data_IF_265721699666
#
_entry.id   IF_265721699666
#
_cell.length_a   1.000
_cell.length_b   1.000
_cell.length_c   1.000
_cell.angle_alpha   90.00
_cell.angle_beta   90.00
_cell.angle_gamma   90.00
#
_symmetry.space_group_name_H-M   'P 1'
#
loop_
_entity.id
_entity.type
_entity.pdbx_description
1 polymer ?
#
# COMPACT_ATOMS: atom_id res chain seq x y z
N UNK A 1 -39.43 75.05 24.06
CA UNK A 1 -38.60 74.93 25.44
C UNK A 1 -38.70 73.43 25.21
N UNK A 2 -40.09 72.65 25.99
CA UNK A 2 -40.16 71.63 26.30
C UNK A 2 -40.06 70.41 24.80
N UNK A 3 -40.97 70.77 24.19
CA UNK A 3 -40.77 70.14 23.03
C UNK A 3 -39.43 69.71 22.30
N UNK A 4 -38.19 70.45 21.89
CA UNK A 4 -37.10 70.76 21.92
C UNK A 4 -36.32 69.54 22.96
N UNK A 5 -36.63 69.48 24.09
CA UNK A 5 -35.95 68.33 24.96
C UNK A 5 -36.34 66.94 24.69
N UNK A 6 -38.04 67.31 24.41
CA UNK A 6 -38.61 65.40 24.13
C UNK A 6 -38.08 65.16 23.24
N UNK A 7 -37.92 65.94 21.65
CA UNK A 7 -37.25 65.46 21.05
C UNK A 7 -35.97 64.97 21.21
N UNK A 8 -34.94 65.57 21.64
CA UNK A 8 -33.81 65.48 22.12
C UNK A 8 -33.49 64.21 22.67
N UNK A 9 -34.53 63.74 23.06
CA UNK A 9 -34.51 62.76 24.47
C UNK A 9 -34.88 61.72 23.60
N UNK A 10 -35.77 61.50 22.43
CA UNK A 10 -36.46 60.81 21.91
C UNK A 10 -35.41 59.81 20.81
N UNK A 11 -34.42 61.53 20.47
CA UNK A 11 -33.38 60.50 19.13
C UNK A 11 -32.45 60.09 19.97
N UNK A 12 -32.18 60.33 21.22
CA UNK A 12 -30.84 59.77 21.89
C UNK A 12 -31.31 58.30 22.21
N UNK A 13 -32.56 57.97 23.00
CA UNK A 13 -33.04 56.79 22.85
C UNK A 13 -33.30 55.92 22.12
N UNK A 14 -33.80 56.59 20.92
CA UNK A 14 -33.71 55.75 19.50
C UNK A 14 -32.10 55.19 19.14
N UNK A 15 -31.05 56.16 19.24
CA UNK A 15 -29.85 55.83 19.25
C UNK A 15 -29.37 55.03 19.50
N UNK A 16 -29.83 55.04 20.85
CA UNK A 16 -29.50 53.56 22.13
C UNK A 16 -29.81 52.57 21.52
N UNK A 17 -31.22 52.59 21.30
CA UNK A 17 -32.02 51.42 20.78
C UNK A 17 -31.29 50.84 19.61
N UNK A 18 -31.22 51.42 18.40
CA UNK A 18 -30.11 51.06 16.97
C UNK A 18 -29.16 50.29 17.62
N UNK A 19 -28.25 51.01 18.32
CA UNK A 19 -26.95 50.77 18.66
C UNK A 19 -26.70 49.12 19.64
N UNK A 20 -28.22 49.22 20.52
CA UNK A 20 -27.85 48.07 21.05
C UNK A 20 -28.35 46.79 20.30
N UNK A 21 -29.27 47.07 19.10
CA UNK A 21 -29.76 46.25 18.70
C UNK A 21 -28.40 45.35 17.06
N UNK A 22 -27.62 46.44 16.77
CA UNK A 22 -26.93 46.77 15.76
C UNK A 22 -25.96 45.82 16.68
N UNK A 23 -25.43 46.16 18.12
CA UNK A 23 -24.36 45.16 18.98
C UNK A 23 -24.94 43.60 18.91
N UNK A 24 -25.93 43.59 19.57
CA UNK A 24 -26.70 42.20 19.20
C UNK A 24 -27.03 41.68 18.08
N UNK A 25 -27.29 41.49 16.91
CA UNK A 25 -26.71 41.23 15.51
C UNK A 25 -25.48 41.07 15.28
N UNK A 26 -24.32 41.95 15.80
CA UNK A 26 -22.78 41.44 15.55
C UNK A 26 -22.30 40.01 16.59
N UNK A 27 -22.88 40.43 18.31
CA UNK A 27 -22.59 39.19 18.51
C UNK A 27 -23.16 38.18 18.26
N UNK A 28 -24.50 37.77 17.72
CA UNK A 28 -25.19 36.85 17.12
C UNK A 28 -24.63 36.35 16.20
N UNK A 29 -23.99 37.03 15.16
CA UNK A 29 -23.42 36.32 14.02
C UNK A 29 -22.02 35.81 14.21
N UNK A 30 -21.03 36.73 15.25
CA UNK A 30 -19.74 35.95 15.71
C UNK A 30 -20.66 34.82 16.61
N UNK A 31 -21.10 34.58 17.74
CA UNK A 31 -21.32 33.12 18.10
C UNK A 31 -21.66 32.29 16.37
N UNK A 32 -22.48 32.81 15.56
CA UNK A 32 -22.72 31.69 15.17
C UNK A 32 -21.69 31.18 13.98
N UNK A 33 -20.55 32.13 13.31
CA UNK A 33 -19.25 31.80 12.81
C UNK A 33 -18.51 31.64 13.60
N UNK A 34 -18.54 31.37 14.72
CA UNK A 34 -17.87 30.54 16.23
C UNK A 34 -18.21 28.94 16.20
N UNK A 35 -18.88 29.18 16.26
CA UNK A 35 -19.86 27.29 16.14
C UNK A 35 -19.81 26.44 14.64
N UNK A 36 -19.71 27.21 13.25
CA UNK A 36 -19.16 26.95 12.24
C UNK A 36 -18.04 27.02 12.32
N UNK A 37 -17.19 27.65 13.04
CA UNK A 37 -16.09 27.17 12.76
C UNK A 37 -15.21 26.03 13.77
N UNK A 38 -15.90 25.67 14.64
CA UNK A 38 -15.81 24.92 15.48
C UNK A 38 -16.14 23.37 14.83
N UNK A 39 -17.29 23.50 13.97
CA UNK A 39 -18.20 22.25 13.32
C UNK A 39 -16.90 22.05 12.44
N UNK A 40 -16.84 22.67 11.06
CA UNK A 40 -15.88 22.27 10.07
C UNK A 40 -14.56 22.22 10.50
N UNK A 41 -13.93 22.38 11.53
CA UNK A 41 -12.67 21.74 11.93
C UNK A 41 -12.66 20.23 12.39
N UNK A 42 -13.87 20.13 12.90
CA UNK A 42 -13.99 18.37 13.56
C UNK A 42 -14.85 18.07 12.15
N UNK A 43 -15.44 18.66 10.82
CA UNK A 43 -15.54 18.05 9.44
C UNK A 43 -13.87 17.47 9.04
N UNK A 44 -13.11 18.67 8.84
CA UNK A 44 -11.92 18.52 9.05
C UNK A 44 -10.97 17.20 9.41
N UNK A 45 -11.28 17.60 10.26
CA UNK A 45 -10.50 15.91 10.60
C UNK A 45 -11.03 14.93 10.11
N UNK A 46 -12.56 14.51 10.67
CA UNK A 46 -13.49 13.23 10.01
C UNK A 46 -12.84 13.49 8.84
N UNK A 47 -12.77 14.69 7.80
CA UNK A 47 -12.22 14.08 6.44
C UNK A 47 -10.94 13.16 6.04
N UNK A 48 -9.98 13.67 7.28
CA UNK A 48 -8.33 12.84 7.58
C UNK A 48 -8.91 11.42 7.51
N UNK A 49 -9.80 11.23 8.42
CA UNK A 49 -9.76 10.01 8.99
C UNK A 49 -10.68 9.51 7.80
N UNK A 50 -12.07 9.69 6.61
CA UNK A 50 -12.54 9.49 5.73
C UNK A 50 -11.71 8.50 4.95
N UNK A 51 -10.58 9.84 4.46
CA UNK A 51 -9.34 9.38 3.78
C UNK A 51 -8.64 7.87 4.16
N UNK A 52 -7.93 8.05 4.97
CA UNK A 52 -7.06 6.91 5.55
C UNK A 52 -8.16 5.69 5.91
N UNK A 53 -9.51 5.86 5.87
CA UNK A 53 -10.50 4.54 5.85
C UNK A 53 -10.16 4.00 4.09
N UNK A 54 -10.95 5.39 3.23
CA UNK A 54 -10.45 4.93 1.66
C UNK A 54 -9.31 4.13 1.22
N UNK A 55 -7.87 4.91 1.66
CA UNK A 55 -6.53 4.11 1.90
C UNK A 55 -6.91 2.36 2.50
N UNK A 56 -7.03 2.38 3.67
CA UNK A 56 -6.85 0.73 4.11
C UNK A 56 -7.74 0.15 3.59
N UNK A 57 -8.78 0.61 2.48
CA UNK A 57 -9.62 -0.56 1.90
C UNK A 57 -9.56 -0.77 0.30
N UNK A 58 -8.50 0.25 0.14
CA UNK A 58 -7.82 -0.67 -1.16
C UNK A 58 -6.33 -0.76 -1.32
N UNK A 59 -5.90 -2.10 -1.36
CA UNK A 59 -4.90 -2.40 -1.52
C UNK A 59 -4.00 -1.74 -2.71
N UNK A 60 -4.61 -1.11 -3.87
CA UNK A 60 -4.23 -0.49 -5.13
C UNK A 60 -4.30 1.28 -5.06
N UNK A 61 -4.75 1.62 -4.09
CA UNK A 61 -4.98 2.79 -3.39
C UNK A 61 -3.90 3.94 -4.40
N UNK A 62 -2.60 3.91 -4.01
CA UNK A 62 -1.93 4.04 -5.19
C UNK A 62 -1.66 3.99 -6.44
N UNK A 63 -2.79 3.36 -7.32
CA UNK A 63 -3.09 3.48 -8.39
C UNK A 63 -4.18 3.85 -9.09
N UNK A 64 -5.26 3.64 -7.95
CA UNK A 64 -6.50 3.72 -8.49
C UNK A 64 -7.19 5.29 -7.91
N UNK A 65 -5.92 6.05 -6.85
CA UNK A 65 -6.21 7.63 -6.02
C UNK A 65 -5.21 8.68 -7.46
N UNK A 66 -5.89 9.99 -7.34
CA UNK A 66 -4.95 10.21 -8.48
C UNK A 66 -3.93 11.54 -6.92
N UNK A 67 -2.98 11.71 -7.29
CA UNK A 67 -2.01 12.90 -6.85
C UNK A 67 -2.99 14.00 -6.75
N UNK A 68 -2.76 14.94 -5.49
CA UNK A 68 -3.46 16.30 -5.69
C UNK A 68 -4.62 16.78 -5.73
N UNK A 69 -5.58 16.00 -6.02
CA UNK A 69 -7.08 15.85 -6.47
C UNK A 69 -7.87 15.49 -5.46
N UNK A 70 -8.82 16.51 -5.40
CA UNK A 70 -9.84 16.86 -4.22
C UNK A 70 -10.86 15.27 -4.24
N UNK A 71 -11.34 14.63 -3.71
CA UNK A 71 -12.50 14.08 -3.51
C UNK A 71 -13.95 15.12 -3.81
N UNK A 72 -14.82 14.37 -4.27
CA UNK A 72 -16.54 14.70 -4.49
C UNK A 72 -16.53 15.21 -2.93
N UNK A 73 -17.42 16.47 -2.64
CA UNK A 73 -17.63 16.56 -1.38
C UNK A 73 -18.76 15.67 -0.86
N UNK A 74 -18.75 15.17 -0.02
CA UNK A 74 -19.75 14.21 0.79
C UNK A 74 -20.78 14.87 2.20
N UNK A 75 -22.14 15.14 2.10
CA UNK A 75 -22.71 15.42 3.19
C UNK A 75 -21.89 14.52 4.45
N UNK A 76 -21.51 15.15 5.73
CA UNK A 76 -21.69 14.44 6.68
C UNK A 76 -22.36 15.89 7.79
N UNK A 77 -23.20 15.22 8.71
CA UNK A 77 -24.27 16.43 9.41
C UNK A 77 -24.73 17.41 8.87
N UNK A 78 -24.20 18.56 9.70
CA UNK A 78 -24.66 19.95 8.94
C UNK A 78 -23.59 20.36 7.86
N UNK A 79 -22.79 20.00 7.59
CA UNK A 79 -21.40 19.93 6.02
C UNK A 79 -21.17 19.10 5.62
N UNK A 80 -20.13 19.35 4.78
CA UNK A 80 -19.66 18.78 3.65
C UNK A 80 -18.18 18.37 4.32
N UNK A 81 -17.65 17.24 3.79
CA UNK A 81 -16.00 16.33 4.11
C UNK A 81 -15.65 16.36 2.62
N UNK A 82 -14.20 16.72 2.10
CA UNK A 82 -13.69 16.61 1.17
C UNK A 82 -11.94 16.00 1.38
N UNK A 83 -11.31 15.49 1.00
CA UNK A 83 -10.00 14.86 1.23
C UNK A 83 -9.10 14.87 -0.26
N UNK A 84 -7.90 14.90 -0.45
CA UNK A 84 -6.92 14.42 -1.31
C UNK A 84 -5.56 13.84 -0.69
N UNK A 85 -5.29 13.72 -1.49
CA UNK A 85 -3.01 13.07 -1.27
C UNK A 85 -2.67 14.04 -1.43
N UNK A 86 -1.31 13.84 -1.03
CA UNK A 86 -0.52 14.60 -1.72
C UNK A 86 0.67 14.03 -2.09
N UNK A 87 1.74 13.75 -2.28
CA UNK A 87 3.29 13.01 -2.12
C UNK A 87 3.96 14.49 -2.34
N UNK A 88 4.38 14.70 -1.45
CA UNK A 88 5.67 16.17 -0.89
C UNK A 88 7.32 16.03 -1.71
N UNK A 89 7.30 14.46 -2.29
CA UNK A 89 8.95 14.54 -2.49
C UNK A 89 8.82 14.69 -3.77
N UNK A 90 7.75 13.94 -4.51
CA UNK A 90 8.17 14.31 -6.36
C UNK A 90 7.14 13.91 -7.00
N UNK A 91 5.50 14.33 -6.47
CA UNK A 91 4.16 14.50 -6.62
C UNK A 91 3.98 12.92 -7.97
N UNK A 92 4.22 12.72 -7.59
CA UNK A 92 3.44 10.98 -7.83
C UNK A 92 3.68 9.77 -7.14
N UNK A 93 2.25 9.19 -6.42
CA UNK A 93 1.84 8.53 -5.36
C UNK A 93 2.46 6.79 -5.71
N UNK A 94 2.94 6.74 -7.12
CA UNK A 94 3.68 5.64 -7.81
C UNK A 94 4.74 5.46 -8.10
N UNK A 95 5.31 6.45 -8.33
CA UNK A 95 7.09 6.67 -8.53
C UNK A 95 7.86 5.88 -7.27
N UNK A 96 7.34 6.28 -6.14
CA UNK A 96 8.29 5.43 -4.72
C UNK A 96 6.77 5.34 -3.69
N UNK A 97 6.75 3.68 -3.68
CA UNK A 97 4.86 3.37 -3.05
C UNK A 97 5.57 3.12 -1.86
N UNK A 98 7.11 3.24 -0.85
CA UNK A 98 7.37 3.36 0.17
C UNK A 98 7.03 5.27 0.82
N UNK A 99 7.33 6.11 0.19
CA UNK A 99 7.51 7.12 0.52
C UNK A 99 5.90 7.45 1.15
N UNK A 100 6.02 8.88 2.19
CA UNK A 100 4.77 8.87 2.77
C UNK A 100 4.14 9.94 1.78
N UNK A 101 2.98 10.13 2.40
CA UNK A 101 1.85 11.11 1.85
C UNK A 101 1.05 11.38 2.77
N UNK A 102 0.53 12.75 2.31
CA UNK A 102 0.25 14.03 2.90
C UNK A 102 -1.88 13.92 2.89
N UNK A 103 -2.16 13.68 3.54
CA UNK A 103 -3.36 13.57 3.56
C UNK A 103 -3.97 15.09 3.95
N UNK A 104 -4.89 15.75 2.95
CA UNK A 104 -5.66 17.25 3.08
C UNK A 104 -7.00 16.84 3.93
N UNK A 105 -7.45 17.17 4.49
CA UNK A 105 -9.05 17.10 4.83
C UNK A 105 -9.49 18.42 4.94
N UNK A 106 -10.42 18.55 4.43
CA UNK A 106 -11.61 19.63 4.37
C UNK A 106 -13.08 19.35 4.79
N UNK A 107 -13.03 20.24 5.92
CA UNK A 107 -14.52 20.33 6.46
C UNK A 107 -14.96 21.83 5.48
N UNK A 108 -16.50 21.99 5.74
CA UNK A 108 -17.19 23.16 5.08
C UNK A 108 -18.75 23.48 5.55
N UNK A 109 -18.69 24.03 6.45
CA UNK A 109 -20.68 24.38 6.71
C UNK A 109 -20.73 25.69 6.27
N UNK A 110 -21.32 25.59 5.55
CA UNK A 110 -22.31 26.99 4.89
C UNK A 110 -20.99 27.55 4.39
N UNK A 111 -20.21 28.95 4.52
CA UNK A 111 -19.57 29.13 3.71
C UNK A 111 -17.81 29.36 5.14
N UNK A 112 -18.23 28.55 5.55
CA UNK A 112 -17.11 28.20 6.54
C UNK A 112 -16.03 27.15 6.54
N UNK A 113 -15.19 27.55 6.14
CA UNK A 113 -14.31 25.95 5.62
C UNK A 113 -13.22 26.31 6.37
N UNK A 114 -12.42 24.80 6.97
CA UNK A 114 -11.10 25.00 7.74
C UNK A 114 -10.68 23.43 7.20
N UNK A 115 -9.20 23.55 6.75
CA UNK A 115 -8.45 22.69 6.40
C UNK A 115 -7.47 22.34 7.38
N UNK A 116 -7.27 20.90 7.42
CA UNK A 116 -5.51 20.29 8.49
C UNK A 116 -5.02 19.35 7.34
N UNK A 117 -4.26 19.12 7.25
CA UNK A 117 -3.23 17.94 6.89
C UNK A 117 -2.77 17.54 7.94
N UNK A 118 -2.17 16.22 7.63
CA UNK A 118 -1.16 15.32 8.25
C UNK A 118 -0.47 14.15 7.46
N UNK A 119 0.89 13.96 7.78
CA UNK A 119 1.90 13.26 6.95
C UNK A 119 1.52 11.48 7.61
N UNK A 120 1.06 10.59 6.79
CA UNK A 120 0.78 9.36 7.06
C UNK A 120 2.26 8.57 5.93
N UNK A 121 2.69 7.86 7.04
CA UNK A 121 3.70 6.82 6.52
C UNK A 121 3.22 5.24 6.76
N UNK A 122 3.95 4.55 5.43
CA UNK A 122 4.00 3.10 5.67
C UNK A 122 4.89 2.75 5.79
N UNK A 123 4.56 1.25 6.64
CA UNK A 123 5.49 0.33 6.72
C UNK A 123 6.68 -0.20 5.52
N UNK A 124 7.75 -0.26 5.26
CA UNK A 124 8.95 -0.62 4.65
C UNK A 124 8.19 -2.18 4.72
N UNK A 125 7.77 -2.75 3.39
CA UNK A 125 7.90 -4.15 3.09
C UNK A 125 9.08 -4.35 3.40
N UNK A 126 9.79 -5.35 4.35
CA UNK A 126 10.42 -5.83 4.68
C UNK A 126 10.75 -7.45 3.62
N UNK A 127 11.67 -8.01 3.28
CA UNK A 127 12.01 -9.16 2.94
C UNK A 127 11.55 -10.48 3.91
N UNK A 128 10.75 -11.22 4.02
CA UNK A 128 10.43 -11.91 5.06
C UNK A 128 11.96 -13.57 4.32
N UNK A 129 12.64 -14.24 5.74
CA UNK A 129 13.18 -15.36 5.27
C UNK A 129 11.99 -16.58 5.03
N UNK A 130 11.22 -16.34 4.00
CA UNK A 130 10.41 -17.59 3.36
C UNK A 130 11.46 -18.71 2.89
N UNK A 131 12.46 -18.95 2.66
CA UNK A 131 13.51 -19.41 1.99
C UNK A 131 14.94 -19.56 2.42
N UNK A 132 15.61 -20.64 2.64
CA UNK A 132 16.65 -20.65 3.70
C UNK A 132 17.72 -20.19 3.34
N UNK A 133 18.00 -20.35 1.94
CA UNK A 133 19.35 -19.69 1.32
C UNK A 133 18.80 -19.15 -0.06
N UNK A 134 18.50 -18.11 0.25
CA UNK A 134 18.41 -16.88 -1.24
C UNK A 134 19.39 -16.45 -1.72
N UNK A 135 20.22 -16.39 -1.63
CA UNK A 135 21.65 -15.63 -2.21
C UNK A 135 22.30 -16.34 -3.11
N UNK A 136 22.39 -17.48 -2.31
CA UNK A 136 23.46 -18.77 -2.95
C UNK A 136 24.91 -18.39 -3.10
N UNK A 137 24.85 -18.05 -1.94
CA UNK A 137 26.37 -17.48 -1.58
C UNK A 137 27.27 -18.29 -1.12
N UNK A 138 26.71 -19.64 -0.41
CA UNK A 138 27.23 -20.58 0.39
C UNK A 138 26.69 -21.68 -0.01
N UNK A 139 26.51 -22.12 -1.40
CA UNK A 139 26.18 -23.19 -1.99
C UNK A 139 24.93 -23.15 -2.39
N UNK A 140 24.30 -24.60 -2.06
CA UNK A 140 22.95 -24.64 -2.50
C UNK A 140 22.18 -25.71 -1.45
N UNK A 141 22.47 -25.51 -0.20
CA UNK A 141 21.72 -26.22 1.27
C UNK A 141 20.08 -25.39 0.83
N UNK A 142 19.38 -27.05 1.27
CA UNK A 142 17.55 -26.41 1.58
C UNK A 142 17.37 -26.67 -0.29
N UNK A 143 18.03 -26.47 -1.04
CA UNK A 143 17.34 -26.76 -2.58
C UNK A 143 17.42 -28.13 -3.32
N UNK A 144 16.98 -28.96 -3.68
CA UNK A 144 16.48 -30.13 -5.05
C UNK A 144 15.93 -29.80 -5.92
N UNK A 145 16.37 -30.92 -6.72
CA UNK A 145 16.15 -30.62 -8.09
C UNK A 145 15.19 -31.48 -7.79
N UNK A 146 13.98 -31.70 -8.55
CA UNK A 146 12.56 -32.52 -9.07
C UNK A 146 13.26 -34.22 -9.76
N UNK A 147 12.98 -35.31 -9.55
CA UNK A 147 13.01 -36.43 -9.80
C UNK A 147 14.01 -36.66 -11.05
N UNK A 148 15.77 -36.95 -11.06
CA UNK A 148 16.32 -36.96 -11.86
C UNK A 148 17.06 -35.37 -11.98
N UNK A 149 16.36 -34.08 -11.81
CA UNK A 149 16.81 -33.19 -11.99
C UNK A 149 18.50 -32.86 -11.55
N UNK A 150 19.54 -32.06 -11.94
CA UNK A 150 20.56 -31.97 -10.99
C UNK A 150 20.39 -30.22 -10.67
N UNK A 151 20.50 -30.04 -9.59
CA UNK A 151 20.68 -28.52 -8.91
C UNK A 151 22.56 -28.41 -8.49
N UNK A 152 22.78 -27.12 -8.76
CA UNK A 152 24.28 -27.03 -8.50
C UNK A 152 24.89 -25.37 -8.17
N UNK A 153 25.60 -25.22 -7.74
CA UNK A 153 26.17 -24.08 -7.34
C UNK A 153 27.04 -23.34 -8.81
N UNK A 154 26.55 -22.57 -9.09
CA UNK A 154 27.33 -21.87 -10.52
C UNK A 154 27.63 -20.73 -9.82
N UNK A 155 28.95 -20.44 -9.75
CA UNK A 155 30.04 -19.46 -9.84
C UNK A 155 30.78 -18.68 -10.89
N UNK A 156 30.47 -18.59 -12.13
CA UNK A 156 30.73 -18.37 -13.00
C UNK A 156 30.35 -17.42 -13.92
N UNK A 157 29.18 -17.03 -13.52
CA UNK A 157 28.16 -16.17 -13.85
C UNK A 157 27.06 -16.03 -12.93
N UNK A 158 27.31 -15.59 -11.22
CA UNK A 158 25.85 -15.28 -10.55
C UNK A 158 25.21 -14.39 -11.14
N UNK A 159 23.99 -13.82 -10.58
CA UNK A 159 23.17 -12.41 -10.91
C UNK A 159 24.27 -11.43 -9.74
N UNK A 160 24.27 -11.74 -8.41
CA UNK A 160 25.06 -11.02 -7.14
C UNK A 160 25.81 -12.31 -6.58
N UNK A 161 26.86 -11.67 -5.35
CA UNK A 161 27.27 -12.12 -4.84
C UNK A 161 28.32 -13.43 -5.53
N UNK A 162 28.39 -14.66 -5.01
CA UNK A 162 29.58 -15.54 -5.13
C UNK A 162 28.99 -16.88 -6.01
N UNK A 163 27.07 -16.72 -6.08
CA UNK A 163 26.50 -17.76 -6.24
C UNK A 163 25.18 -17.61 -6.92
N UNK A 164 25.19 -18.66 -7.97
CA UNK A 164 23.31 -19.02 -8.22
C UNK A 164 23.28 -20.51 -8.13
N UNK A 165 22.04 -20.51 -7.97
CA UNK A 165 21.59 -21.50 -8.72
C UNK A 165 21.11 -21.85 -9.75
N UNK A 166 22.08 -23.50 -10.25
CA UNK A 166 21.84 -23.98 -11.67
C UNK A 166 20.89 -25.03 -11.31
N UNK A 167 19.62 -24.99 -12.52
CA UNK A 167 19.06 -25.70 -12.85
C UNK A 167 19.38 -26.67 -14.25
N UNK A 168 20.15 -27.74 -14.05
CA UNK A 168 20.13 -28.46 -15.18
C UNK A 168 19.88 -30.36 -14.97
N UNK A 169 20.41 -30.88 -15.98
CA UNK A 169 20.55 -32.41 -16.79
C UNK A 169 18.21 -32.82 -16.49
N UNK A 170 17.92 -32.00 -17.02
CA UNK A 170 15.87 -31.76 -16.59
C UNK A 170 15.51 -32.37 -18.07
N UNK A 171 14.63 -33.12 -17.94
CA UNK A 171 14.31 -34.27 -18.94
C UNK A 171 12.81 -34.37 -19.10
N UNK A 172 11.88 -33.38 -18.32
CA UNK A 172 10.71 -32.80 -18.75
C UNK A 172 10.64 -31.61 -18.44
N UNK A 173 9.65 -30.71 -18.90
CA UNK A 173 9.68 -28.99 -19.21
C UNK A 173 9.40 -28.78 -17.73
N UNK A 174 8.58 -29.41 -16.84
CA UNK A 174 7.80 -28.77 -16.14
C UNK A 174 8.84 -29.30 -14.17
N UNK A 175 9.94 -30.02 -14.53
CA UNK A 175 10.58 -30.53 -13.56
C UNK A 175 11.41 -29.12 -13.14
N UNK A 176 11.74 -28.92 -11.82
CA UNK A 176 12.42 -27.73 -11.51
C UNK A 176 13.52 -28.35 -10.34
N UNK A 177 13.73 -26.86 -9.81
CA UNK A 177 14.09 -26.58 -8.21
C UNK A 177 13.36 -26.66 -7.34
N UNK A 178 13.58 -26.82 -5.85
CA UNK A 178 12.29 -27.14 -5.22
C UNK A 178 12.98 -26.89 -3.71
N UNK A 179 12.27 -26.06 -2.61
CA UNK A 179 12.67 -25.59 -1.21
C UNK A 179 11.68 -26.32 -0.39
N UNK A 180 11.61 -26.65 0.35
CA UNK A 180 10.71 -26.94 1.48
C UNK A 180 10.17 -25.73 2.08
N UNK A 181 9.21 -25.03 2.09
CA UNK A 181 8.31 -23.61 3.02
C UNK A 181 7.66 -23.97 4.05
N UNK A 182 7.44 -25.22 4.47
CA UNK A 182 6.01 -25.74 5.06
C UNK A 182 5.77 -24.86 6.73
N UNK A 183 7.12 -24.73 7.01
CA UNK A 183 7.15 -23.61 8.36
C UNK A 183 6.99 -22.35 8.40
N UNK A 184 6.95 -21.72 6.71
CA UNK A 184 7.41 -20.35 6.66
C UNK A 184 6.19 -19.41 5.58
N UNK A 185 5.08 -20.42 5.26
CA UNK A 185 3.87 -19.80 4.86
C UNK A 185 2.54 -20.26 5.54
N UNK A 186 1.50 -19.04 5.34
CA UNK A 186 0.55 -19.01 6.52
C UNK A 186 -0.69 -19.32 5.42
N UNK A 187 -1.73 -19.73 5.70
CA UNK A 187 -2.73 -20.19 4.49
C UNK A 187 -3.52 -19.04 4.63
N UNK A 188 -4.07 -18.42 3.30
CA UNK A 188 -4.51 -17.62 2.86
C UNK A 188 -3.51 -16.43 3.01
N UNK A 189 -2.34 -16.27 3.50
CA UNK A 189 -1.28 -14.88 3.19
C UNK A 189 -0.72 -14.64 1.71
N UNK A 190 -0.81 -13.89 1.39
CA UNK A 190 -0.45 -13.59 -0.32
C UNK A 190 1.15 -13.38 0.18
N UNK A 191 1.95 -13.92 -0.68
CA UNK A 191 3.46 -13.68 -0.82
C UNK A 191 3.97 -13.46 -1.65
N UNK A 192 4.76 -12.12 -2.49
CA UNK A 192 5.16 -11.87 -3.71
C UNK A 192 6.64 -12.20 -3.33
N UNK A 193 7.04 -13.16 -3.95
CA UNK A 193 8.10 -13.45 -4.38
C UNK A 193 8.82 -12.57 -5.58
N UNK A 194 10.16 -12.36 -5.48
CA UNK A 194 10.88 -11.74 -6.63
C UNK A 194 12.26 -12.51 -6.71
N UNK A 195 12.86 -12.94 -7.67
CA UNK A 195 13.40 -13.72 -8.04
C UNK A 195 14.56 -13.28 -9.39
N UNK A 196 15.90 -12.91 -9.26
CA UNK A 196 16.96 -12.85 -10.82
C UNK A 196 16.57 -14.19 -11.21
N UNK A 197 16.32 -14.39 -12.27
CA UNK A 197 16.21 -15.62 -13.51
C UNK A 197 17.29 -15.19 -14.85
N UNK A 198 17.91 -16.58 -15.11
CA UNK A 198 18.57 -16.34 -16.46
C UNK A 198 18.32 -17.83 -17.63
N UNK A 199 17.74 -18.05 -18.43
CA UNK A 199 18.31 -18.93 -19.26
C UNK A 199 19.58 -19.29 -19.51
N UNK A 200 19.96 -20.28 -19.32
CA UNK A 200 21.29 -21.30 -20.22
C UNK A 200 21.52 -21.11 -21.88
N UNK A 201 20.47 -21.14 -22.50
CA UNK A 201 19.69 -21.36 -23.78
C UNK A 201 18.80 -20.26 -24.37
N UNK A 202 18.19 -21.04 -25.29
CA UNK A 202 16.74 -20.13 -25.45
C UNK A 202 15.76 -19.81 -24.59
N UNK A 203 15.20 -18.94 -24.72
CA UNK A 203 13.85 -18.20 -23.67
C UNK A 203 12.72 -19.10 -23.39
N UNK A 204 12.17 -19.04 -22.35
CA UNK A 204 11.42 -19.28 -22.09
C UNK A 204 9.83 -19.01 -21.24
N UNK A 205 9.06 -19.82 -20.69
CA UNK A 205 8.45 -18.98 -19.65
C UNK A 205 8.93 -19.90 -18.21
N UNK A 206 9.60 -19.29 -17.28
CA UNK A 206 9.56 -19.50 -16.18
C UNK A 206 8.53 -19.67 -15.26
N UNK A 207 8.24 -20.72 -14.80
CA UNK A 207 7.38 -20.72 -14.14
C UNK A 207 7.71 -21.05 -12.33
N UNK A 208 6.77 -20.22 -11.59
CA UNK A 208 7.27 -20.29 -10.40
C UNK A 208 5.88 -20.62 -9.66
N UNK A 209 5.71 -21.45 -8.74
CA UNK A 209 4.46 -22.43 -8.18
C UNK A 209 5.02 -22.54 -6.52
N UNK A 210 4.03 -22.81 -6.26
CA UNK A 210 3.96 -23.09 -4.60
C UNK A 210 2.93 -24.42 -4.76
N UNK A 211 3.81 -25.78 -4.36
CA UNK A 211 3.02 -27.19 -4.22
C UNK A 211 2.69 -27.45 -3.03
N UNK A 212 1.36 -27.49 -2.63
CA UNK A 212 0.66 -28.20 -1.04
C UNK A 212 0.78 -29.24 -0.96
N UNK A 213 0.73 -30.29 -0.25
CA UNK A 213 0.40 -31.57 0.08
C UNK A 213 -0.62 -31.37 1.89
N UNK A 214 -2.02 -31.98 1.09
CA UNK A 214 -3.17 -32.00 2.27
C UNK A 214 -3.18 -33.69 2.97
N UNK A 215 -3.78 -33.58 3.83
CA UNK A 215 -4.45 -35.37 3.93
C UNK A 215 -4.85 -35.42 3.07
N UNK A 216 -4.99 -36.56 2.27
CA UNK A 216 -6.05 -37.28 1.60
C UNK A 216 -6.20 -36.85 -0.07
N UNK A 217 -5.43 -35.77 -0.53
CA UNK A 217 -5.25 -35.06 -1.71
C UNK A 217 -4.43 -34.92 -2.71
N UNK A 218 -4.73 -34.97 -4.21
CA UNK A 218 -3.55 -33.94 -5.24
C UNK A 218 -3.10 -33.04 -4.75
N UNK A 219 -2.04 -32.70 -4.93
CA UNK A 219 -0.81 -31.44 -4.75
C UNK A 219 -1.84 -30.18 -5.10
N UNK A 220 -1.93 -29.76 -4.45
CA UNK A 220 -3.01 -28.11 -5.36
C UNK A 220 -1.31 -26.99 -5.66
N UNK A 221 -1.08 -26.31 -6.85
CA UNK A 221 -0.33 -25.63 -7.38
C UNK A 221 -1.03 -24.32 -7.17
N UNK A 222 -0.19 -23.09 -6.83
CA UNK A 222 -0.81 -22.03 -7.53
C UNK A 222 1.09 -21.64 -8.00
N UNK A 223 0.51 -21.41 -9.38
CA UNK A 223 1.71 -20.76 -10.53
C UNK A 223 1.29 -19.48 -11.19
N UNK A 224 2.19 -19.24 -11.54
CA UNK A 224 2.48 -17.66 -12.57
C UNK A 224 3.63 -17.65 -13.27
N UNK A 225 4.30 -17.20 -14.80
CA UNK A 225 4.94 -17.29 -15.33
C UNK A 225 5.33 -16.08 -15.93
N UNK A 226 6.71 -15.98 -16.08
CA UNK A 226 7.59 -14.53 -16.65
C UNK A 226 8.61 -15.35 -17.26
N UNK A 227 8.58 -13.98 -19.03
CA UNK A 227 9.34 -15.02 -19.97
C UNK A 227 10.48 -14.42 -19.67
N UNK A 228 11.76 -15.61 -19.55
CA UNK A 228 13.20 -15.45 -19.50
C UNK A 228 14.11 -16.07 -20.64
N UNK A 229 14.79 -14.78 -21.06
CA UNK A 229 15.61 -15.03 -21.94
C UNK A 229 17.64 -15.47 -21.43
N UNK A 230 18.46 -15.20 -22.12
CA UNK A 230 19.91 -15.39 -21.74
C UNK A 230 20.75 -14.42 -20.97
N UNK A 231 19.67 -13.52 -20.77
CA UNK A 231 19.99 -12.32 -19.76
C UNK A 231 19.52 -12.68 -18.45
N UNK A 232 20.14 -11.96 -17.15
CA UNK A 232 19.50 -11.94 -15.91
C UNK A 232 18.26 -10.79 -16.23
N UNK A 233 17.33 -11.51 -15.49
CA UNK A 233 16.08 -11.16 -16.16
C UNK A 233 14.99 -10.80 -14.72
N UNK A 234 14.78 -9.70 -13.98
CA UNK A 234 13.69 -9.84 -12.89
C UNK A 234 12.82 -10.13 -12.91
N UNK A 235 12.43 -11.10 -11.88
CA UNK A 235 10.67 -11.36 -12.14
C UNK A 235 9.92 -11.22 -10.64
N UNK A 236 9.15 -11.36 -11.13
CA UNK A 236 8.26 -10.88 -9.76
C UNK A 236 6.88 -11.72 -9.54
N UNK A 237 6.27 -12.31 -8.83
CA UNK A 237 5.09 -13.09 -8.79
C UNK A 237 4.48 -12.89 -7.45
N UNK A 238 2.97 -13.35 -7.52
CA UNK A 238 2.27 -13.48 -6.84
C UNK A 238 1.68 -14.79 -6.12
N UNK A 239 2.05 -15.44 -5.40
CA UNK A 239 0.83 -16.33 -4.78
C UNK A 239 0.50 -16.03 -3.72
N UNK A 240 -0.81 -16.91 -3.85
CA UNK A 240 -1.50 -16.97 -2.36
C UNK A 240 -2.11 -18.62 -2.08
N UNK A 241 -1.23 -18.96 -1.05
CA UNK A 241 -1.73 -20.64 -1.14
C UNK A 241 -2.78 -20.57 -0.14
N UNK A 242 -3.52 -21.37 -0.58
CA UNK A 242 -4.94 -21.64 0.66
C UNK A 242 -4.94 -23.67 0.86
N UNK A 243 -5.78 -23.71 1.91
CA UNK A 243 -5.48 -24.96 2.35
C UNK A 243 -6.84 -25.00 2.89
N UNK A 244 -7.35 -26.44 3.51
CA UNK A 244 -8.82 -26.65 4.37
C UNK A 244 -7.66 -28.04 5.27
N UNK A 245 -8.12 -27.86 6.34
CA UNK A 245 -7.87 -28.77 7.36
C UNK A 245 -5.69 -28.42 7.73
N UNK A 246 -4.93 -29.49 7.81
CA UNK A 246 -3.43 -29.41 7.98
C UNK A 246 -2.43 -29.36 6.90
N UNK A 247 -2.05 -28.49 6.80
CA UNK A 247 -1.02 -28.61 5.84
C UNK A 247 0.05 -29.82 6.30
N UNK A 248 0.94 -30.53 5.71
CA UNK A 248 1.56 -31.67 5.56
C UNK A 248 2.67 -31.29 5.46
N UNK A 249 2.94 -30.70 4.36
CA UNK A 249 3.53 -30.01 3.27
C UNK A 249 3.73 -29.17 2.17
N UNK A 250 4.50 -28.27 1.94
CA UNK A 250 4.37 -26.90 0.50
C UNK A 250 6.03 -26.93 0.26
N UNK A 251 6.49 -26.69 -0.57
CA UNK A 251 7.61 -26.62 -1.91
C UNK A 251 7.17 -25.12 -2.71
N UNK A 252 8.25 -24.59 -2.76
CA UNK A 252 8.22 -23.31 -3.48
C UNK A 252 9.55 -24.53 -4.49
N UNK A 253 8.79 -23.78 -6.01
CA UNK A 253 9.51 -24.48 -6.91
C UNK A 253 9.64 -23.31 -8.19
N UNK A 254 10.78 -23.81 -8.87
CA UNK A 254 10.94 -22.84 -10.39
C UNK A 254 11.44 -23.70 -11.10
N UNK A 255 10.42 -23.45 -12.26
CA UNK A 255 10.57 -24.88 -13.32
C UNK A 255 10.25 -24.20 -14.79
N UNK A 256 10.49 -24.54 -16.32
CA UNK A 256 10.19 -23.63 -17.44
C UNK A 256 8.89 -24.38 -17.54
N UNK A 257 7.91 -23.77 -18.82
CA UNK A 257 6.89 -24.06 -19.24
C UNK A 257 7.29 -25.04 -20.08
N UNK A 258 7.96 -25.20 -21.36
CA UNK A 258 7.79 -25.92 -22.43
C UNK A 258 9.44 -26.74 -22.80
N UNK A 259 10.40 -25.70 -22.19
CA UNK A 259 11.88 -26.82 -22.79
C UNK A 259 12.16 -27.60 -21.12
N UNK A 260 13.39 -28.24 -21.73
CA UNK A 260 14.00 -28.90 -20.74
C UNK A 260 15.57 -28.58 -20.50
N UNK A 261 15.41 -26.95 -20.88
CA UNK A 261 16.68 -25.96 -21.27
C UNK A 261 16.98 -25.86 -19.52
N UNK A 262 18.43 -25.83 -19.06
CA UNK A 262 18.77 -25.32 -18.22
C UNK A 262 18.69 -24.21 -17.87
N UNK A 263 18.57 -23.30 -16.45
CA UNK A 263 18.21 -22.39 -15.98
C UNK A 263 19.11 -21.66 -14.99
N UNK A 264 19.33 -20.19 -14.58
CA UNK A 264 20.12 -19.98 -13.46
C UNK A 264 18.97 -19.29 -12.31
N UNK A 265 18.97 -19.41 -11.19
CA UNK A 265 17.96 -18.34 -10.44
C UNK A 265 18.67 -17.95 -9.27
N UNK A 266 18.45 -16.59 -8.68
CA UNK A 266 19.47 -15.97 -7.63
C UNK A 266 18.75 -14.75 -7.53
N UNK A 267 19.46 -14.02 -5.74
CA UNK A 267 18.76 -13.08 -5.24
C UNK A 267 17.16 -13.26 -5.12
N UNK A 268 16.93 -13.78 -4.12
CA UNK A 268 15.39 -14.79 -3.93
C UNK A 268 15.27 -13.59 -3.22
N UNK A 269 14.14 -13.28 -3.05
CA UNK A 269 13.21 -12.01 -2.03
C UNK A 269 11.79 -12.10 -2.09
N UNK A 270 11.64 -12.35 -0.73
CA UNK A 270 10.16 -12.89 -0.13
C UNK A 270 9.60 -11.79 0.41
N UNK A 271 8.04 -11.06 0.14
CA UNK A 271 7.38 -10.37 1.01
C UNK A 271 5.82 -10.61 1.21
N UNK A 272 5.58 -10.84 2.32
CA UNK A 272 4.11 -10.50 2.96
C UNK A 272 3.11 -9.36 2.10
N UNK A 273 2.05 -10.18 0.83
CA UNK A 273 1.51 -8.66 0.77
C UNK A 273 0.22 -8.47 1.90
N UNK A 274 0.34 -7.02 2.45
CA UNK A 274 -0.80 -6.49 3.04
C UNK A 274 -2.00 -7.02 2.80
N UNK A 275 -3.02 -7.37 3.15
CA UNK A 275 -4.40 -7.59 2.75
C UNK A 275 -5.05 -6.23 3.16
N UNK A 276 -3.87 -5.52 3.55
CA UNK A 276 -4.65 -3.87 3.91
C UNK A 276 -3.32 -3.22 4.66
N UNK A 277 -3.39 -1.83 3.95
CA UNK A 277 -1.98 -0.91 3.79
C UNK A 277 -1.99 -0.82 5.49
N UNK A 278 -0.95 -1.52 6.02
CA UNK A 278 -0.93 -0.74 7.40
C UNK A 278 -0.11 1.20 7.65
N UNK A 279 -0.83 1.53 8.13
CA UNK A 279 -0.46 3.50 8.26
C UNK A 279 -0.58 3.65 9.50
N UNK A 280 0.61 4.47 9.62
CA UNK A 280 1.12 5.26 11.12
C UNK A 280 1.28 7.11 10.18
N UNK A 281 0.32 7.91 11.76
CA UNK A 281 0.76 9.21 11.43
C UNK A 281 2.01 9.22 12.19
N UNK A 282 2.91 10.02 10.97
CA UNK A 282 4.38 10.79 11.35
C UNK A 282 4.09 11.69 12.78
N UNK A 283 4.26 11.75 13.66
CA UNK A 283 4.74 12.55 14.85
C UNK A 283 4.84 13.97 14.55
N UNK A 284 3.94 14.60 15.02
CA UNK A 284 4.13 15.99 14.84
C UNK A 284 4.27 16.42 13.35
N UNK A 285 3.38 15.91 12.85
CA UNK A 285 2.73 15.89 11.16
C UNK A 285 1.66 17.05 11.23
N UNK A 286 1.02 17.13 11.88
CA UNK A 286 -0.31 17.79 11.93
C UNK A 286 -0.23 19.38 11.89
N UNK A 287 -1.01 19.91 10.53
CA UNK A 287 -0.82 21.15 10.46
C UNK A 287 -2.03 21.91 9.78
N UNK A 288 -2.28 23.22 10.36
CA UNK A 288 -3.62 23.83 10.20
C UNK A 288 -3.17 24.71 8.41
N UNK A 289 -4.11 23.75 7.55
CA UNK A 289 -3.72 24.63 6.26
C UNK A 289 -5.03 25.97 5.95
N UNK A 290 -4.37 26.74 5.20
CA UNK A 290 -5.20 27.89 4.92
C UNK A 290 -6.19 27.14 3.75
N UNK A 291 -7.37 27.49 4.01
CA UNK A 291 -8.42 27.30 3.34
C UNK A 291 -8.45 28.28 1.90
N UNK A 292 -8.21 28.14 0.29
CA UNK A 292 -8.53 28.47 -0.01
C UNK A 292 -9.70 30.09 -0.72
#
# INVERSE_FOLDING_TARGET
GLYIVVLFSATIVTIIGLSALTAARIEFRQSQTSQETAIARSLAQSAIEAAAVAIGNDASWRTNMSHNTWTPETPLGIGTISWKLVDEVNGSLTADTTAPVRIYGRGAVGQTVRMYSVLVDFPKNEPIALVSNPDFDSGISGWTGESGVTVSHETSNPYSGTGALLVSNRWVSNYGARTDITSSIDNNTTYEIRAWVRMKSSSDLIRVLIVMYQSGFTPYVVATSQTVDGNWTPITVQLTPSWTGSLLYAELEFSTQSTTNDFCVDAIECYVVPTVPEMYIVPGSWRREVAP
#
